data_IF_246446318401
#
_entry.id   IF_246446318401
#
_cell.length_a   1.000
_cell.length_b   1.000
_cell.length_c   1.000
_cell.angle_alpha   90.00
_cell.angle_beta   90.00
_cell.angle_gamma   90.00
#
_symmetry.space_group_name_H-M   'P 1'
#
loop_
_entity.id
_entity.type
_entity.pdbx_description
1 polymer ?
#
# COMPACT_ATOMS: atom_id res chain seq x y z
N UNK A 1 -14.26 12.97 -3.22
CA UNK A 1 -13.55 12.19 -3.69
C UNK A 1 -12.44 12.50 -4.45
N UNK A 2 -11.29 11.60 -4.40
CA UNK A 2 -10.27 12.86 -4.78
C UNK A 2 -10.09 12.10 -6.44
N UNK A 3 -10.24 12.95 -7.20
CA UNK A 3 -9.89 12.55 -8.96
C UNK A 3 -8.45 13.71 -9.47
N UNK A 4 -8.15 12.99 -10.44
CA UNK A 4 -6.85 13.82 -11.37
C UNK A 4 -7.18 15.57 -11.58
N UNK A 5 -8.59 15.41 -11.95
CA UNK A 5 -8.88 17.02 -12.02
C UNK A 5 -8.70 17.92 -10.51
N UNK A 6 -9.09 17.00 -9.26
CA UNK A 6 -8.65 17.99 -8.55
C UNK A 6 -7.06 18.34 -7.94
N UNK A 7 -6.46 17.14 -8.41
CA UNK A 7 -5.20 17.25 -8.03
C UNK A 7 -4.94 18.05 -9.50
N UNK A 8 -4.99 17.88 -10.62
CA UNK A 8 -4.41 19.15 -11.96
C UNK A 8 -4.74 20.68 -11.60
N UNK A 9 -5.81 20.73 -10.05
CA UNK A 9 -6.41 22.16 -10.25
C UNK A 9 -5.59 22.62 -9.07
N UNK A 10 -4.48 21.99 -8.31
CA UNK A 10 -3.85 22.13 -7.18
C UNK A 10 -5.20 21.98 -5.95
N UNK A 11 -5.92 21.43 -6.03
CA UNK A 11 -6.61 21.16 -4.85
C UNK A 11 -6.18 20.48 -3.71
N UNK A 12 -5.32 19.20 -3.84
CA UNK A 12 -4.32 19.18 -2.80
C UNK A 12 -2.57 19.99 -2.66
N UNK A 13 -2.84 21.05 -2.79
CA UNK A 13 -1.49 21.50 -2.90
C UNK A 13 -0.53 21.82 -1.64
N UNK A 14 -1.77 22.52 -0.76
CA UNK A 14 -1.20 22.30 0.60
C UNK A 14 -0.94 21.15 1.40
N UNK A 15 -1.64 19.95 0.86
CA UNK A 15 -1.70 18.61 1.16
C UNK A 15 0.32 18.23 0.71
N UNK A 16 0.76 18.13 -0.24
CA UNK A 16 2.12 17.64 -0.64
C UNK A 16 2.79 19.00 -0.51
N UNK A 17 2.12 20.43 -0.15
CA UNK A 17 3.41 20.95 0.48
C UNK A 17 3.89 20.69 1.47
N UNK A 18 3.10 20.29 2.74
CA UNK A 18 3.16 19.57 4.26
C UNK A 18 3.95 18.45 3.89
N UNK A 19 3.69 17.63 3.47
CA UNK A 19 4.48 16.07 3.00
C UNK A 19 5.97 16.55 2.82
N UNK A 20 6.03 17.12 1.06
CA UNK A 20 7.02 17.64 0.39
C UNK A 20 8.12 18.66 1.14
N UNK A 21 7.48 19.32 1.89
CA UNK A 21 8.33 20.44 2.52
C UNK A 21 9.10 21.71 1.02
N UNK A 22 9.75 20.98 0.09
CA UNK A 22 10.43 21.76 -1.43
C UNK A 22 9.30 21.89 -2.08
N UNK A 23 8.78 23.33 -2.03
CA UNK A 23 7.84 23.22 -3.28
C UNK A 23 8.60 23.21 -4.96
N UNK A 24 10.15 23.44 -4.91
CA UNK A 24 10.40 22.69 -6.14
C UNK A 24 9.56 21.33 -6.70
N UNK A 25 9.38 20.48 -5.85
CA UNK A 25 8.81 19.08 -6.07
C UNK A 25 7.29 18.78 -6.23
N UNK A 26 6.38 20.18 -5.87
CA UNK A 26 5.20 20.59 -6.20
C UNK A 26 4.51 19.38 -7.73
N UNK A 27 5.11 20.13 -8.37
CA UNK A 27 4.41 19.91 -10.24
C UNK A 27 5.31 18.13 -10.34
N UNK A 28 6.29 18.05 -9.44
CA UNK A 28 6.51 16.59 -9.82
C UNK A 28 5.61 15.76 -9.40
N UNK A 29 5.58 16.55 -7.79
CA UNK A 29 4.07 15.44 -6.76
C UNK A 29 3.09 15.23 -7.77
N UNK A 30 2.69 16.11 -8.16
CA UNK A 30 1.16 16.37 -8.44
C UNK A 30 0.66 15.55 -9.39
N UNK A 31 1.84 15.14 -10.53
CA UNK A 31 2.18 14.42 -11.55
C UNK A 31 1.97 13.07 -11.03
N UNK A 32 2.89 12.66 -10.41
CA UNK A 32 2.95 11.49 -9.41
C UNK A 32 1.88 11.10 -8.97
N UNK A 33 0.92 11.60 -8.26
CA UNK A 33 -0.16 11.75 -7.55
C UNK A 33 -1.45 11.42 -8.86
N UNK A 34 -1.35 11.76 -9.78
CA UNK A 34 -2.34 11.59 -10.96
C UNK A 34 -1.88 10.76 -11.63
N UNK A 35 -0.97 10.05 -12.20
CA UNK A 35 -0.24 8.90 -12.67
C UNK A 35 -0.72 7.80 -11.74
N UNK A 36 -0.57 7.58 -10.03
CA UNK A 36 -0.94 6.70 -9.73
C UNK A 36 -2.69 6.22 -9.28
N UNK A 37 -3.13 7.60 -9.76
CA UNK A 37 -4.50 7.26 -9.63
C UNK A 37 -5.27 7.23 -10.88
N UNK A 38 -4.47 7.20 -12.01
CA UNK A 38 -5.04 6.77 -13.23
C UNK A 38 -4.70 5.48 -13.44
N UNK A 39 -3.42 4.57 -12.65
CA UNK A 39 -2.87 3.90 -12.84
C UNK A 39 -4.17 2.53 -11.89
N UNK A 40 -4.10 3.09 -10.97
CA UNK A 40 -4.95 2.19 -10.22
C UNK A 40 -6.68 2.20 -10.84
N UNK A 41 -7.37 3.70 -11.18
CA UNK A 41 -8.78 3.58 -12.44
C UNK A 41 -8.02 2.48 -13.43
N UNK A 42 -7.05 2.44 -14.01
CA UNK A 42 -7.22 1.38 -15.80
C UNK A 42 -6.96 -0.25 -14.96
N UNK A 43 -6.55 -0.52 -13.98
CA UNK A 43 -6.70 -1.75 -12.89
C UNK A 43 -8.12 -2.03 -12.61
N UNK A 44 -8.56 -1.56 -11.92
CA UNK A 44 -9.37 -1.71 -10.64
C UNK A 44 -10.96 -0.76 -10.94
N UNK A 45 -11.09 -0.15 -12.38
CA UNK A 45 -12.24 0.87 -12.57
C UNK A 45 -12.02 2.00 -11.85
N UNK A 46 -13.86 3.19 -12.00
CA UNK A 46 -13.42 3.81 -11.14
C UNK A 46 -13.88 3.84 -9.65
N UNK A 47 -14.11 4.85 -9.04
CA UNK A 47 -14.27 4.45 -7.48
C UNK A 47 -14.00 5.69 -6.16
N UNK A 48 -14.54 5.58 -5.46
CA UNK A 48 -13.84 6.19 -4.07
C UNK A 48 -12.77 5.45 -3.60
N UNK A 49 -11.60 6.39 -3.87
CA UNK A 49 -10.31 6.01 -3.25
C UNK A 49 -9.71 6.58 -2.13
N UNK A 50 -9.04 6.24 -1.30
CA UNK A 50 -8.04 6.43 0.11
C UNK A 50 -6.39 7.03 -0.79
N UNK A 51 -5.60 7.72 -0.43
CA UNK A 51 -4.50 7.49 -1.15
C UNK A 51 -3.57 7.81 0.10
N UNK A 52 -2.90 6.82 0.06
CA UNK A 52 -1.55 7.32 1.38
C UNK A 52 -0.15 7.71 0.98
N UNK A 53 0.43 7.87 1.86
CA UNK A 53 1.94 8.23 1.46
C UNK A 53 2.60 7.88 3.33
N UNK A 54 3.42 7.07 2.74
CA UNK A 54 4.10 6.53 3.93
C UNK A 54 6.10 6.49 3.12
N UNK A 55 6.62 7.22 4.16
CA UNK A 55 8.09 7.69 3.88
C UNK A 55 8.79 6.91 4.31
N UNK A 56 10.33 6.65 3.55
CA UNK A 56 11.12 5.82 3.76
C UNK A 56 11.81 6.66 5.14
N UNK A 57 13.19 5.99 5.46
CA UNK A 57 14.04 6.52 6.70
C UNK A 57 15.38 6.31 6.34
N UNK A 58 15.87 7.30 7.04
CA UNK A 58 17.41 7.20 7.13
C UNK A 58 17.93 7.31 8.65
N UNK A 59 18.72 6.51 8.74
CA UNK A 59 19.53 6.24 10.06
C UNK A 59 20.48 7.32 9.79
N UNK A 60 20.65 8.14 10.94
CA UNK A 60 21.72 9.42 11.32
C UNK A 60 22.69 8.63 12.31
N UNK A 61 22.73 8.04 12.83
CA UNK A 61 23.43 7.23 13.80
C UNK A 61 22.56 5.52 14.91
N UNK A 62 23.57 5.27 15.23
CA UNK A 62 22.99 3.89 15.93
C UNK A 62 22.91 2.48 15.44
N UNK A 63 22.88 2.80 13.93
CA UNK A 63 22.47 1.72 13.17
C UNK A 63 23.20 -0.14 13.42
N UNK A 64 21.90 -0.43 12.99
CA UNK A 64 22.01 -2.18 13.51
C UNK A 64 22.34 -2.64 14.99
N UNK A 65 21.91 -1.16 16.31
CA UNK A 65 22.02 -1.80 17.28
C UNK A 65 20.59 -2.00 18.52
N UNK A 66 19.53 -2.75 17.64
CA UNK A 66 18.31 -3.12 18.42
C UNK A 66 18.36 -4.44 19.01
N UNK A 67 19.36 -5.24 18.22
CA UNK A 67 19.61 -6.43 19.07
C UNK A 67 20.79 -6.24 20.18
N UNK A 68 21.15 -5.35 20.34
CA UNK A 68 21.95 -4.60 21.69
C UNK A 68 20.96 -3.95 22.34
N UNK A 69 19.98 -3.85 22.16
CA UNK A 69 19.16 -2.62 22.93
C UNK A 69 19.94 -1.21 23.17
N UNK A 70 20.46 -0.60 21.67
CA UNK A 70 20.91 0.43 21.70
C UNK A 70 20.48 1.77 21.46
N UNK A 71 20.56 3.22 21.44
CA UNK A 71 20.01 3.82 21.14
C UNK A 71 19.94 4.13 19.58
N UNK A 72 19.06 4.73 18.83
CA UNK A 72 18.83 5.00 17.25
C UNK A 72 18.53 5.75 16.84
N UNK A 73 19.07 6.90 16.18
CA UNK A 73 18.53 8.19 15.77
C UNK A 73 18.28 8.07 14.18
N UNK A 74 16.95 7.87 14.10
CA UNK A 74 16.59 8.08 12.48
C UNK A 74 15.64 9.45 12.21
N UNK A 75 15.53 9.56 11.40
CA UNK A 75 14.56 10.50 10.34
C UNK A 75 14.11 9.94 9.16
N UNK A 76 12.85 10.49 9.30
CA UNK A 76 11.96 10.13 7.79
C UNK A 76 12.57 10.74 6.80
N UNK A 77 12.86 10.48 5.66
CA UNK A 77 13.02 11.53 4.23
C UNK A 77 11.83 11.77 3.81
N UNK A 78 12.14 12.96 2.58
CA UNK A 78 11.21 13.65 1.56
C UNK A 78 11.11 12.52 0.72
N UNK A 79 11.36 11.30 0.31
CA UNK A 79 11.00 10.18 -0.61
C UNK A 79 10.36 9.06 0.14
N UNK A 80 8.71 8.88 -1.11
CA UNK A 80 7.99 8.32 -0.09
C UNK A 80 7.26 6.81 -0.92
N UNK A 81 6.58 6.06 -0.30
CA UNK A 81 5.50 5.39 -0.78
C UNK A 81 4.01 5.52 -1.02
N UNK A 82 3.45 6.13 -2.13
CA UNK A 82 1.92 6.17 -2.23
C UNK A 82 1.52 4.78 -2.77
N UNK A 83 0.44 4.95 -1.92
CA UNK A 83 -0.89 3.57 -2.20
C UNK A 83 -1.79 4.32 -2.64
N UNK A 84 -2.83 3.92 -3.74
CA UNK A 84 -4.00 4.22 -4.14
C UNK A 84 -4.63 3.29 -3.67
N UNK A 85 -5.60 3.50 -2.89
CA UNK A 85 -6.61 1.71 -2.15
C UNK A 85 -7.96 2.34 -2.31
N UNK A 86 -8.47 1.37 -2.35
CA UNK A 86 -10.23 1.00 -2.36
C UNK A 86 -10.50 -0.05 -1.60
N UNK A 87 -11.04 0.33 -0.64
CA UNK A 87 -12.03 -0.76 0.08
C UNK A 87 -12.82 -2.02 -0.76
N UNK A 88 -12.87 -2.87 -0.42
CA UNK A 88 -13.87 -4.00 -1.26
C UNK A 88 -14.77 -4.41 -0.64
N UNK A 89 -15.96 -4.19 -0.23
CA UNK A 89 -17.01 -4.81 1.05
C UNK A 89 -17.74 -6.37 0.33
N UNK A 90 -17.78 -6.73 1.43
CA UNK A 90 -18.30 -8.42 0.98
C UNK A 90 -19.14 -8.23 -0.06
N UNK A 91 -20.20 -7.40 -0.22
CA UNK A 91 -21.22 -7.08 -1.13
C UNK A 91 -21.33 -6.95 -1.99
N UNK A 92 -19.77 -6.15 -3.08
CA UNK A 92 -19.48 -6.19 -4.27
C UNK A 92 -18.68 -7.23 -5.27
N UNK A 93 -18.58 -8.39 -3.96
CA UNK A 93 -18.10 -9.33 -4.82
C UNK A 93 -18.98 -10.80 -5.50
N UNK A 94 -20.22 -10.27 -5.23
CA UNK A 94 -21.49 -10.89 -5.81
C UNK A 94 -21.14 -10.76 -7.55
N UNK A 95 -20.37 -11.48 -8.40
CA UNK A 95 -20.82 -11.44 -9.48
C UNK A 95 -21.79 -12.40 -9.65
N UNK A 96 -22.83 -11.99 -10.35
CA UNK A 96 -23.51 -12.59 -10.79
C UNK A 96 -23.01 -13.94 -11.95
N UNK A 97 -23.08 -15.20 -11.89
CA UNK A 97 -23.22 -16.32 -12.50
C UNK A 97 -23.30 -17.60 -11.92
N UNK A 98 -24.94 -17.75 -12.49
CA UNK A 98 -25.67 -19.18 -11.62
C UNK A 98 -24.57 -20.46 -11.39
N UNK A 99 -24.57 -21.02 -10.41
CA UNK A 99 -24.33 -22.08 -10.59
C UNK A 99 -25.26 -22.94 -9.02
N UNK A 100 -26.06 -23.88 -9.02
CA UNK A 100 -26.76 -24.75 -8.35
C UNK A 100 -26.16 -25.55 -7.17
N UNK A 101 -25.12 -25.32 -6.16
CA UNK A 101 -24.79 -26.37 -5.21
C UNK A 101 -24.59 -25.79 -4.07
N UNK A 102 -25.64 -25.74 -2.73
CA UNK A 102 -25.75 -25.40 -1.89
C UNK A 102 -24.66 -25.59 -0.64
N UNK A 103 -23.50 -24.82 -1.37
CA UNK A 103 -22.34 -24.51 -0.16
C UNK A 103 -22.11 -22.82 -0.14
N UNK A 104 -22.39 -22.35 0.83
CA UNK A 104 -22.33 -20.91 1.15
C UNK A 104 -20.49 -20.81 0.94
N UNK A 105 -20.04 -20.55 -0.21
CA UNK A 105 -18.60 -19.69 -0.42
C UNK A 105 -18.69 -18.49 0.49
N UNK A 106 -18.16 -18.38 1.83
CA UNK A 106 -18.12 -17.53 1.99
C UNK A 106 -16.86 -16.57 1.84
N UNK A 107 -17.27 -15.72 1.14
CA UNK A 107 -16.20 -15.02 0.05
C UNK A 107 -14.93 -14.66 0.77
N UNK A 108 -13.84 -14.96 0.99
CA UNK A 108 -12.93 -14.84 2.00
C UNK A 108 -12.37 -13.49 0.90
N UNK A 109 -12.45 -12.31 2.04
CA UNK A 109 -11.75 -10.99 1.53
C UNK A 109 -10.60 -11.51 0.49
N UNK A 110 -10.00 -10.70 -1.17
CA UNK A 110 -8.59 -11.14 -1.25
C UNK A 110 -8.26 -9.59 -1.16
N UNK A 111 -6.97 -9.28 -1.12
CA UNK A 111 -6.06 -8.57 -0.87
C UNK A 111 -5.73 -8.37 -2.17
N UNK A 112 -5.79 -7.16 -3.06
CA UNK A 112 -4.84 -7.22 -4.33
C UNK A 112 -3.84 -6.06 -4.82
N UNK A 113 -2.82 -6.35 -4.71
CA UNK A 113 -1.94 -5.44 -4.77
C UNK A 113 -1.41 -5.27 -6.01
N UNK A 114 -0.88 -4.08 -6.82
CA UNK A 114 -0.35 -4.39 -7.90
C UNK A 114 0.84 -2.70 -7.75
N UNK A 115 2.46 -3.90 -7.48
CA UNK A 115 3.16 -1.98 -7.27
C UNK A 115 3.74 -2.09 -8.87
N UNK A 116 4.23 -0.40 -9.32
CA UNK A 116 4.91 -0.83 -10.54
C UNK A 116 6.01 -1.39 -10.70
N UNK A 117 6.11 -2.00 -12.06
CA UNK A 117 6.84 -3.05 -12.84
C UNK A 117 7.18 -4.43 -11.96
N UNK A 118 5.89 -4.93 -11.34
CA UNK A 118 6.24 -5.89 -10.48
C UNK A 118 4.54 -6.52 -10.55
N UNK A 119 4.04 -7.69 -10.99
CA UNK A 119 3.07 -8.53 -11.26
C UNK A 119 2.09 -8.24 -9.84
N UNK A 120 1.23 -8.42 -10.02
CA UNK A 120 -0.20 -8.22 -9.35
C UNK A 120 -0.07 -9.60 -8.14
N UNK A 121 -0.27 -9.19 -7.02
CA UNK A 121 -0.16 -10.19 -5.88
C UNK A 121 -1.67 -9.94 -5.56
N UNK A 122 -1.91 -11.24 -5.27
CA UNK A 122 -3.22 -11.69 -4.09
C UNK A 122 -3.09 -12.24 -2.80
N UNK A 123 -3.71 -12.15 -1.92
CA UNK A 123 -3.93 -12.42 -1.02
C UNK A 123 -4.94 -12.56 0.05
N UNK A 124 -5.47 -13.78 0.12
CA UNK A 124 -6.80 -14.08 0.81
C UNK A 124 -6.55 -13.87 2.49
N UNK A 125 -7.72 -13.16 3.20
CA UNK A 125 -7.46 -12.70 3.96
C UNK A 125 -7.86 -14.47 5.12
N UNK A 126 -8.21 -15.01 4.45
CA UNK A 126 -8.53 -16.43 5.36
C UNK A 126 -6.95 -17.16 5.55
N UNK A 127 -6.14 -17.11 4.24
CA UNK A 127 -4.80 -17.70 3.88
C UNK A 127 -3.16 -16.62 5.30
N UNK A 128 -3.55 -16.92 5.90
CA UNK A 128 -2.56 -16.35 7.41
C UNK A 128 -1.75 -17.24 7.71
N UNK A 129 -1.05 -18.32 6.95
CA UNK A 129 -0.24 -19.60 7.31
C UNK A 129 1.15 -19.03 6.55
N UNK A 130 1.92 -20.03 7.73
CA UNK A 130 3.70 -19.60 7.06
C UNK A 130 3.70 -20.67 5.99
N UNK A 131 4.26 -20.20 5.03
CA UNK A 131 4.18 -20.52 3.92
C UNK A 131 5.84 -20.77 3.36
N UNK A 132 6.79 -21.63 3.64
CA UNK A 132 8.17 -21.07 3.90
C UNK A 132 8.54 -21.18 2.15
N UNK A 133 8.10 -21.51 0.93
CA UNK A 133 8.03 -21.09 -0.64
C UNK A 133 7.88 -19.85 -0.76
N UNK A 134 7.25 -18.79 0.07
CA UNK A 134 6.62 -17.53 0.04
C UNK A 134 7.37 -16.77 0.83
N UNK A 135 8.68 -17.18 1.72
CA UNK A 135 9.95 -16.31 2.39
C UNK A 135 10.72 -15.13 1.34
N UNK A 136 10.70 -14.14 1.92
CA UNK A 136 11.51 -12.98 1.16
C UNK A 136 10.60 -12.41 0.12
N UNK A 137 9.40 -12.85 0.18
CA UNK A 137 8.73 -12.00 -0.85
C UNK A 137 8.06 -11.23 -0.53
N UNK A 138 7.14 -9.79 -1.29
CA UNK A 138 6.05 -9.20 -1.06
C UNK A 138 4.66 -9.51 -0.10
N UNK A 139 4.56 -10.52 -1.24
CA UNK A 139 2.98 -11.54 -0.26
C UNK A 139 3.31 -12.07 1.05
N UNK A 140 4.64 -12.76 1.00
CA UNK A 140 4.39 -13.24 2.64
C UNK A 140 4.01 -12.45 3.67
N UNK A 141 5.06 -11.18 3.58
CA UNK A 141 4.81 -9.46 4.13
C UNK A 141 3.68 -8.96 4.32
N UNK A 142 2.64 -8.97 3.24
CA UNK A 142 1.71 -8.54 3.65
C UNK A 142 1.08 -9.77 4.35
N UNK A 143 0.71 -11.00 4.33
CA UNK A 143 0.07 -12.04 4.87
C UNK A 143 1.06 -12.06 6.31
N UNK A 144 1.72 -11.86 6.77
CA UNK A 144 2.36 -11.29 7.92
C UNK A 144 1.57 -10.10 8.44
N UNK A 145 1.61 -8.91 7.82
CA UNK A 145 0.83 -8.06 8.73
C UNK A 145 -0.19 -8.54 8.84
N UNK A 146 -1.44 -8.73 8.04
CA UNK A 146 -2.48 -9.39 8.00
C UNK A 146 -2.83 -10.50 9.65
N UNK A 147 -1.82 -11.25 9.64
CA UNK A 147 -1.95 -12.33 10.79
C UNK A 147 -1.75 -11.47 12.03
N UNK A 148 -0.40 -9.98 11.64
CA UNK A 148 -0.36 -9.49 13.13
C UNK A 148 -1.76 -8.84 13.67
N UNK A 149 -2.55 -8.07 12.68
CA UNK A 149 -3.69 -7.72 12.97
C UNK A 149 -4.86 -8.51 14.08
N UNK A 150 -4.90 -9.45 12.81
CA UNK A 150 -6.01 -10.60 13.53
C UNK A 150 -5.75 -10.95 15.07
N UNK A 151 -4.19 -11.40 15.12
CA UNK A 151 -3.69 -12.27 16.43
C UNK A 151 -4.12 -10.27 17.29
N UNK A 152 -3.93 -9.47 16.86
CA UNK A 152 -4.16 -8.27 18.28
C UNK A 152 -5.56 -8.17 18.53
N UNK A 153 -6.19 -8.97 17.70
CA UNK A 153 -8.11 -8.72 17.55
C UNK A 153 -8.66 -7.30 16.88
N UNK A 154 -7.75 -6.72 15.98
CA UNK A 154 -7.86 -6.16 14.44
C UNK A 154 -9.12 -6.76 13.70
N UNK A 155 -10.01 -6.04 13.53
CA UNK A 155 -10.81 -6.77 12.42
C UNK A 155 -9.72 -6.10 10.73
N UNK A 156 -9.69 -7.26 9.87
CA UNK A 156 -9.57 -6.80 8.75
C UNK A 156 -10.17 -7.11 7.42
N UNK A 157 -9.69 -5.91 6.21
CA UNK A 157 -10.56 -6.23 5.51
C UNK A 157 -9.92 -6.47 3.75
N UNK A 158 -10.76 -6.62 2.71
CA UNK A 158 -10.33 -6.96 1.84
C UNK A 158 -9.99 -5.83 0.77
N UNK A 159 -9.20 -5.47 0.13
CA UNK A 159 -8.73 -4.07 -0.62
C UNK A 159 -7.91 -4.25 -1.82
N UNK A 160 -8.49 -2.99 -3.18
CA UNK A 160 -7.54 -3.46 -4.03
C UNK A 160 -6.68 -1.49 -3.76
N UNK A 161 -5.17 -2.92 -4.46
CA UNK A 161 -4.12 -1.59 -4.61
C UNK A 161 -3.04 -1.40 -5.92
N UNK A 162 -2.84 0.04 -5.74
CA UNK A 162 -1.68 -0.06 -6.94
C UNK A 162 -0.88 1.33 -6.41
N UNK A 163 0.20 0.80 -6.07
CA UNK A 163 1.32 1.21 -5.43
C UNK A 163 2.60 1.76 -5.87
N UNK A 164 3.04 3.04 -6.05
CA UNK A 164 4.48 3.56 -6.46
C UNK A 164 5.24 4.21 -5.36
N UNK A 165 6.59 3.68 -5.71
CA UNK A 165 8.01 4.41 -4.72
C UNK A 165 8.65 5.22 -5.47
N UNK A 166 8.87 6.08 -4.83
CA UNK A 166 10.59 7.15 -4.88
C UNK A 166 11.36 6.30 -4.09
N UNK A 167 11.42 5.70 -2.85
CA UNK A 167 12.26 4.89 -2.36
C UNK A 167 12.74 3.76 -2.78
N UNK A 168 14.31 3.99 -3.09
CA UNK A 168 15.04 3.28 -4.16
C UNK A 168 14.91 1.91 -3.09
N UNK A 169 15.12 0.83 -3.65
CA UNK A 169 14.92 -0.50 -3.19
C UNK A 169 16.24 -0.83 -3.12
N UNK A 170 17.02 -1.29 -1.74
CA UNK A 170 18.58 -1.63 -1.60
C UNK A 170 19.32 -0.50 -1.33
N UNK A 171 18.80 0.29 -1.23
CA UNK A 171 19.45 1.75 -0.53
C UNK A 171 19.73 2.27 0.64
N UNK A 172 19.17 0.70 1.53
CA UNK A 172 19.10 1.42 3.14
C UNK A 172 18.62 2.50 3.47
N UNK A 173 17.08 2.71 2.66
CA UNK A 173 16.15 4.00 3.30
C UNK A 173 14.63 2.84 3.89
N UNK A 174 14.93 1.88 3.88
CA UNK A 174 13.73 0.94 4.65
C UNK A 174 12.70 1.28 3.81
N UNK A 175 12.42 0.63 2.01
CA UNK A 175 11.52 1.02 1.35
C UNK A 175 10.57 -0.54 1.99
N UNK A 176 10.94 -1.40 2.68
CA UNK A 176 10.41 -2.71 3.51
C UNK A 176 9.44 -2.06 4.44
N UNK A 177 9.90 -1.55 5.20
CA UNK A 177 9.21 -0.77 6.18
C UNK A 177 7.73 0.00 5.77
N UNK A 178 8.11 0.97 4.79
CA UNK A 178 7.80 1.75 4.14
C UNK A 178 6.20 1.44 3.56
N UNK A 179 6.38 0.26 2.79
CA UNK A 179 5.13 -0.20 2.47
C UNK A 179 4.70 -1.35 3.26
N UNK A 180 4.78 -1.68 4.53
CA UNK A 180 4.08 -2.20 5.91
C UNK A 180 3.26 -1.42 5.68
#
# INVERSE_FOLDING_TARGET
>A
MISSDIISSGGIDNILKDLYIDESQLEYQRKRYINALNRFTQLYGEGDVLIFSAPGRSEIGGNHTDHQNGKVLAASINLDIIAVVRPVNSKDSVSEEGSLSGHSVVNAGIIKIVSDNYPMIEVALSDTDINKEEYSTTKALVKGVTAGFKKNGFKTGAFDAFITSDVPMGAGLSSSAAFE
#
